data_IF_482751429060
#
_entry.id   IF_482751429060
#
_cell.length_a   1.000
_cell.length_b   1.000
_cell.length_c   1.000
_cell.angle_alpha   90.00
_cell.angle_beta   90.00
_cell.angle_gamma   90.00
#
_symmetry.space_group_name_H-M   'P 1'
#
loop_
_entity.id
_entity.type
_entity.pdbx_description
1 polymer ?
#
# COMPACT_ATOMS: atom_id res chain seq x y z
N UNK A 1 27.71 -59.41 -35.47
CA UNK A 1 28.55 -59.17 -34.72
C UNK A 1 28.05 -58.08 -34.16
N UNK A 2 27.09 -58.07 -33.38
CA UNK A 2 26.63 -57.17 -32.70
C UNK A 2 27.41 -56.50 -31.14
N UNK A 3 27.79 -55.22 -31.43
CA UNK A 3 28.54 -54.29 -30.26
C UNK A 3 27.25 -54.04 -29.67
N UNK A 4 27.60 -54.90 -27.95
CA UNK A 4 26.94 -54.87 -26.87
C UNK A 4 27.31 -53.13 -26.14
N UNK A 5 26.88 -52.48 -26.75
CA UNK A 5 26.84 -50.87 -26.26
C UNK A 5 26.58 -50.95 -24.76
N UNK A 6 26.89 -51.43 -23.64
CA UNK A 6 25.94 -51.53 -22.24
C UNK A 6 27.12 -50.65 -20.80
N UNK A 7 25.89 -49.63 -20.46
CA UNK A 7 26.31 -49.31 -18.95
C UNK A 7 27.62 -48.42 -18.32
N UNK A 8 27.34 -47.76 -18.61
CA UNK A 8 28.10 -46.60 -17.84
C UNK A 8 27.00 -45.13 -17.71
N UNK A 9 25.73 -45.59 -17.86
CA UNK A 9 25.03 -44.14 -17.53
C UNK A 9 24.03 -44.41 -16.84
N UNK A 10 24.14 -45.46 -15.88
CA UNK A 10 23.19 -45.22 -14.63
C UNK A 10 23.28 -44.70 -13.30
N UNK A 11 24.93 -44.33 -12.73
CA UNK A 11 25.07 -43.87 -11.61
C UNK A 11 25.58 -42.46 -11.43
N UNK A 12 26.60 -42.37 -12.82
CA UNK A 12 26.98 -40.65 -12.81
C UNK A 12 26.16 -39.52 -13.03
N UNK A 13 24.56 -40.09 -14.20
CA UNK A 13 23.87 -40.01 -14.25
C UNK A 13 22.71 -39.14 -13.16
N UNK A 14 22.38 -39.69 -12.50
CA UNK A 14 21.87 -39.50 -11.40
C UNK A 14 22.15 -38.48 -10.29
N UNK A 15 23.72 -38.66 -9.79
CA UNK A 15 23.89 -37.26 -8.61
C UNK A 15 24.29 -35.91 -10.08
N UNK A 16 24.58 -36.04 -10.72
CA UNK A 16 24.61 -34.78 -11.76
C UNK A 16 23.18 -34.25 -12.03
N UNK A 17 22.06 -34.90 -12.05
CA UNK A 17 20.56 -34.27 -11.93
C UNK A 17 20.22 -33.98 -10.47
N UNK A 18 20.97 -34.80 -9.67
CA UNK A 18 21.01 -33.93 -7.92
C UNK A 18 21.13 -32.69 -7.77
N UNK A 19 22.60 -33.01 -8.54
CA UNK A 19 23.99 -31.32 -8.39
C UNK A 19 23.31 -30.03 -9.35
N UNK A 20 22.59 -30.27 -9.95
CA UNK A 20 21.96 -29.59 -11.28
C UNK A 20 20.65 -29.12 -10.52
N UNK A 21 19.74 -29.61 -9.85
CA UNK A 21 18.80 -29.42 -9.15
C UNK A 21 18.89 -28.55 -8.04
N UNK A 22 20.19 -29.00 -7.31
CA UNK A 22 20.08 -28.44 -6.14
C UNK A 22 21.22 -26.75 -6.10
N UNK A 23 21.72 -26.74 -7.34
CA UNK A 23 22.15 -25.60 -8.24
C UNK A 23 20.72 -24.83 -8.37
N UNK A 24 19.73 -25.29 -9.41
CA UNK A 24 18.68 -24.55 -9.12
C UNK A 24 17.61 -23.97 -8.56
N UNK A 25 17.69 -25.05 -7.56
CA UNK A 25 16.82 -24.40 -5.92
C UNK A 25 17.60 -23.07 -5.22
N UNK A 26 19.01 -22.73 -5.39
CA UNK A 26 19.67 -22.11 -4.49
C UNK A 26 19.42 -20.82 -5.47
N UNK A 27 19.70 -20.82 -6.98
CA UNK A 27 19.17 -19.50 -7.57
C UNK A 27 17.76 -19.34 -7.41
N UNK A 28 16.52 -20.30 -7.76
CA UNK A 28 15.56 -19.64 -7.21
C UNK A 28 15.28 -19.48 -5.51
N UNK A 29 16.18 -19.67 -4.90
CA UNK A 29 15.94 -19.27 -3.45
C UNK A 29 16.26 -17.94 -3.47
N UNK A 30 17.58 -17.38 -4.14
CA UNK A 30 17.68 -16.36 -4.00
C UNK A 30 17.43 -14.91 -5.02
N UNK A 31 16.91 -15.49 -5.88
CA UNK A 31 15.39 -14.75 -6.70
C UNK A 31 14.50 -15.04 -6.58
N UNK A 32 13.82 -15.32 -5.74
CA UNK A 32 12.69 -15.29 -4.75
C UNK A 32 12.82 -14.09 -3.66
N UNK A 33 14.13 -14.18 -3.06
CA UNK A 33 14.23 -13.36 -1.67
C UNK A 33 14.46 -12.09 -2.03
N UNK A 34 15.37 -11.68 -3.45
CA UNK A 34 15.89 -10.71 -3.70
C UNK A 34 14.89 -9.70 -4.30
N UNK A 35 13.59 -10.83 -5.21
CA UNK A 35 12.04 -10.08 -5.50
C UNK A 35 11.54 -9.66 -4.85
N UNK A 36 11.27 -10.47 -3.59
CA UNK A 36 10.10 -9.74 -2.63
C UNK A 36 10.24 -8.38 -1.99
N UNK A 37 11.45 -8.35 -1.85
CA UNK A 37 11.84 -7.41 -1.17
C UNK A 37 11.76 -6.18 -2.03
N UNK A 38 12.26 -5.92 -3.18
CA UNK A 38 11.84 -5.05 -4.25
C UNK A 38 10.40 -4.62 -4.93
N UNK A 39 9.59 -5.84 -5.01
CA UNK A 39 8.35 -5.24 -5.30
C UNK A 39 7.23 -4.54 -4.28
N UNK A 40 7.14 -4.89 -2.79
CA UNK A 40 6.94 -4.03 -1.86
C UNK A 40 7.36 -2.54 -1.75
N UNK A 41 8.69 -2.25 -1.72
CA UNK A 41 9.32 -1.10 -1.70
C UNK A 41 8.59 -0.20 -3.00
N UNK A 42 8.34 -0.79 -3.90
CA UNK A 42 8.27 -0.05 -5.54
C UNK A 42 6.67 -0.02 -5.45
N UNK A 43 6.12 -0.65 -4.72
CA UNK A 43 4.37 -0.66 -4.29
C UNK A 43 3.94 0.94 -3.28
N UNK A 44 5.13 0.83 -2.18
CA UNK A 44 4.98 1.56 -1.00
C UNK A 44 5.20 3.01 -2.15
N UNK A 45 5.98 2.86 -2.49
CA UNK A 45 6.36 4.06 -2.83
C UNK A 45 5.58 5.01 -3.83
N UNK A 46 5.11 4.23 -4.53
CA UNK A 46 4.24 4.05 -5.73
C UNK A 46 2.72 4.73 -5.48
N UNK A 47 2.38 3.68 -4.37
CA UNK A 47 1.28 4.23 -3.53
C UNK A 47 0.97 5.77 -3.39
N UNK A 48 2.56 6.02 -1.84
CA UNK A 48 2.46 6.98 -1.21
C UNK A 48 2.38 8.21 -2.28
N UNK A 49 3.06 8.36 -3.40
CA UNK A 49 3.10 9.33 -4.65
C UNK A 49 1.75 9.59 -5.03
N UNK A 50 0.83 8.65 -5.61
CA UNK A 50 -0.17 8.48 -5.72
C UNK A 50 -1.30 9.35 -4.66
N UNK A 51 -1.40 8.92 -3.71
CA UNK A 51 -2.05 9.66 -2.29
C UNK A 51 -1.64 10.92 -2.58
N UNK A 52 -0.25 11.07 -2.36
CA UNK A 52 0.34 12.62 -1.96
C UNK A 52 -0.24 13.42 -3.33
N UNK A 53 -0.41 12.92 -4.35
CA UNK A 53 -0.87 13.56 -5.45
C UNK A 53 -2.54 13.96 -5.45
N UNK A 54 -3.36 12.86 -4.68
CA UNK A 54 -4.54 13.17 -4.71
C UNK A 54 -4.94 14.24 -3.36
N UNK A 55 -4.16 14.24 -2.47
CA UNK A 55 -3.81 14.93 -1.58
C UNK A 55 -3.85 16.07 -1.96
N UNK A 56 -2.59 16.87 -2.54
CA UNK A 56 -2.70 17.98 -3.22
C UNK A 56 -3.72 18.65 -4.52
N UNK A 57 -4.23 17.95 -4.88
CA UNK A 57 -4.80 18.13 -5.88
C UNK A 57 -6.64 18.39 -5.27
N UNK A 58 -7.03 17.53 -4.00
CA UNK A 58 -7.83 17.74 -3.52
C UNK A 58 -7.87 19.69 -2.53
N UNK A 59 -6.71 19.52 -1.73
CA UNK A 59 -6.44 20.86 -1.49
C UNK A 59 -6.22 22.08 -2.15
N UNK A 60 -6.30 21.66 -3.52
CA UNK A 60 -6.54 22.69 -4.61
C UNK A 60 -7.62 23.25 -4.93
N UNK A 61 -8.53 21.90 -5.05
CA UNK A 61 -10.10 21.80 -5.42
C UNK A 61 -10.52 22.59 -4.61
N UNK A 62 -10.31 22.18 -3.15
CA UNK A 62 -11.22 22.65 -1.72
C UNK A 62 -10.42 24.21 -1.64
N UNK A 63 -9.20 24.81 -2.13
CA UNK A 63 -9.08 25.94 -2.09
C UNK A 63 -9.36 27.21 -3.11
N UNK A 64 -9.85 26.30 -3.96
CA UNK A 64 -10.49 27.07 -5.34
C UNK A 64 -12.17 27.21 -4.63
N UNK A 65 -13.11 26.13 -4.04
CA UNK A 65 -14.74 25.87 -3.90
C UNK A 65 -14.20 26.73 -2.70
N UNK A 66 -13.87 26.33 -2.03
CA UNK A 66 -13.79 27.37 -0.40
C UNK A 66 -13.85 29.16 -0.51
N UNK A 67 -13.27 29.63 -2.16
CA UNK A 67 -13.17 30.72 -2.59
C UNK A 67 -14.31 31.85 -2.29
N UNK A 68 -15.39 30.69 -3.20
CA UNK A 68 -16.44 31.19 -3.52
C UNK A 68 -17.92 31.38 -2.10
N UNK A 69 -18.46 32.39 -1.97
CA UNK A 69 -19.15 32.88 -1.39
C UNK A 69 -20.17 32.09 -0.27
N UNK A 70 -20.20 30.75 -0.24
CA UNK A 70 -21.30 29.72 0.02
C UNK A 70 -20.65 28.94 0.75
N UNK A 71 -19.26 28.90 2.17
CA UNK A 71 -18.99 28.18 3.17
C UNK A 71 -18.38 26.38 2.89
N UNK A 72 -17.41 26.25 4.24
CA UNK A 72 -16.53 25.85 3.66
C UNK A 72 -16.17 24.17 4.45
N UNK A 73 -17.49 23.52 5.47
CA UNK A 73 -17.75 22.55 6.10
C UNK A 73 -17.98 21.91 5.32
N UNK A 74 -19.78 22.20 5.04
CA UNK A 74 -20.89 21.17 4.00
C UNK A 74 -20.63 20.76 2.65
N UNK A 75 -19.71 21.07 2.07
CA UNK A 75 -18.81 21.06 1.05
C UNK A 75 -17.49 20.26 1.10
N UNK A 76 -16.86 20.31 2.16
CA UNK A 76 -16.00 19.43 2.31
C UNK A 76 -16.27 17.58 2.42
N UNK A 77 -17.56 17.56 3.21
CA UNK A 77 -18.16 15.94 3.43
C UNK A 77 -18.15 15.37 2.22
N UNK A 78 -18.78 16.40 1.26
CA UNK A 78 -19.32 16.37 -0.30
C UNK A 78 -18.12 16.01 -0.96
N UNK A 79 -17.50 16.69 -0.95
CA UNK A 79 -16.37 16.48 -1.76
C UNK A 79 -15.09 15.28 -1.54
N UNK A 80 -15.28 15.11 0.10
CA UNK A 80 -14.75 13.79 0.23
C UNK A 80 -15.13 12.92 -0.35
N UNK A 81 -16.27 12.33 -0.32
CA UNK A 81 -17.71 11.66 -0.73
C UNK A 81 -17.37 10.99 -1.85
N UNK A 82 -17.41 12.27 -3.09
CA UNK A 82 -17.10 12.09 -4.49
C UNK A 82 -15.85 11.77 -4.83
N UNK A 83 -14.71 11.99 -3.93
CA UNK A 83 -13.70 11.56 -3.90
C UNK A 83 -13.36 10.12 -3.84
N UNK A 84 -13.87 9.86 -2.57
CA UNK A 84 -13.74 8.38 -1.77
C UNK A 84 -14.45 7.51 -2.87
N UNK A 85 -15.78 7.85 -4.11
CA UNK A 85 -16.14 6.99 -4.75
C UNK A 85 -15.39 6.51 -5.45
N UNK A 86 -14.02 7.21 -5.91
CA UNK A 86 -13.05 6.62 -6.71
C UNK A 86 -12.71 5.01 -6.21
N UNK A 87 -12.40 4.22 -7.30
CA UNK A 87 -12.45 2.67 -7.20
C UNK A 87 -10.89 2.37 -6.30
N UNK A 88 -9.78 3.48 -6.12
CA UNK A 88 -8.69 3.14 -6.31
C UNK A 88 -8.57 3.62 -4.76
N UNK A 89 -9.59 4.19 -3.74
CA UNK A 89 -9.57 4.60 -2.37
C UNK A 89 -10.86 4.21 -1.55
N UNK A 90 -10.22 3.65 -0.21
CA UNK A 90 -11.00 2.85 0.17
C UNK A 90 -11.81 3.91 1.07
N UNK A 91 -11.23 4.92 1.80
CA UNK A 91 -11.60 5.99 2.55
C UNK A 91 -11.24 7.09 2.75
N UNK A 92 -11.56 8.04 2.94
CA UNK A 92 -10.67 9.73 3.22
C UNK A 92 -11.50 10.44 4.33
N UNK A 93 -10.20 10.41 5.75
CA UNK A 93 -10.63 11.16 6.62
C UNK A 93 -9.80 12.76 7.25
N UNK A 94 -10.42 13.37 7.63
CA UNK A 94 -9.76 14.32 8.17
C UNK A 94 -10.22 14.48 9.48
N UNK A 95 -8.87 14.18 10.27
CA UNK A 95 -8.61 13.68 11.75
C UNK A 95 -8.01 15.20 12.23
N UNK A 96 -8.55 15.36 13.81
CA UNK A 96 -7.87 16.72 14.40
C UNK A 96 -6.50 16.22 15.17
N UNK A 97 -5.88 16.91 15.50
CA UNK A 97 -4.18 16.46 16.90
C UNK A 97 -4.65 15.59 17.95
N UNK A 98 -6.04 15.63 18.26
CA UNK A 98 -6.44 14.84 19.42
C UNK A 98 -6.88 13.49 18.72
N UNK A 99 -7.59 13.17 17.64
CA UNK A 99 -7.96 11.82 16.92
C UNK A 99 -9.39 12.06 17.03
N UNK A 100 -9.82 13.02 16.78
CA UNK A 100 -11.03 12.86 16.23
C UNK A 100 -11.26 13.22 14.71
N UNK A 101 -12.50 12.66 14.10
CA UNK A 101 -12.82 12.54 12.78
C UNK A 101 -13.43 13.86 12.91
N UNK A 102 -13.24 15.06 11.65
CA UNK A 102 -13.76 16.01 11.43
C UNK A 102 -14.49 16.02 9.93
N UNK A 103 -14.13 15.22 9.42
CA UNK A 103 -14.65 14.67 7.95
C UNK A 103 -14.73 13.30 7.75
N UNK A 104 -15.37 12.68 7.32
CA UNK A 104 -14.98 10.76 6.40
C UNK A 104 -15.90 10.82 5.30
N UNK A 105 -15.54 9.93 3.96
CA UNK A 105 -16.19 9.58 3.31
C UNK A 105 -17.68 8.84 3.66
N UNK A 106 -17.44 8.05 4.80
CA UNK A 106 -18.44 7.48 5.43
C UNK A 106 -18.84 8.39 7.00
N UNK A 107 -20.47 9.28 6.62
CA UNK A 107 -20.60 9.92 7.49
C UNK A 107 -21.14 9.82 8.60
N UNK A 108 -21.28 8.21 9.34
CA UNK A 108 -21.22 8.14 10.93
C UNK A 108 -20.31 7.27 11.05
N UNK A 109 -18.83 7.89 10.49
CA UNK A 109 -17.19 8.00 11.52
C UNK A 109 -17.20 9.22 11.65
N UNK A 110 -17.95 10.08 11.30
CA UNK A 110 -17.49 11.78 11.20
C UNK A 110 -17.87 11.75 13.35
N UNK A 111 -17.36 12.13 13.66
CA UNK A 111 -17.08 12.32 15.52
C UNK A 111 -16.57 10.99 16.33
N UNK A 112 -15.92 10.35 15.58
CA UNK A 112 -15.62 9.18 16.54
C UNK A 112 -14.14 9.37 16.62
N UNK A 113 -13.68 8.82 17.17
CA UNK A 113 -11.25 8.89 17.61
C UNK A 113 -11.32 7.51 16.70
N UNK A 114 -10.77 8.28 15.51
CA UNK A 114 -9.91 7.43 14.74
C UNK A 114 -8.32 6.92 15.26
N UNK A 115 -7.65 7.51 16.09
CA UNK A 115 -6.67 7.43 16.59
C UNK A 115 -6.30 8.03 18.32
N UNK A 116 -6.15 7.09 19.23
CA UNK A 116 -5.70 8.19 20.48
C UNK A 116 -4.87 8.99 20.33
N UNK A 117 -5.00 9.78 20.93
CA UNK A 117 -4.05 11.46 21.00
C UNK A 117 -2.53 10.89 20.62
N UNK A 118 -1.93 9.93 21.62
CA UNK A 118 -0.63 9.38 21.70
C UNK A 118 -0.28 8.80 20.15
N UNK A 119 -1.13 7.65 19.36
CA UNK A 119 -0.91 7.41 17.96
C UNK A 119 -0.94 8.59 17.28
N UNK A 120 -1.77 9.74 17.15
CA UNK A 120 -1.90 10.63 16.84
C UNK A 120 -0.42 11.43 16.83
N UNK A 121 0.42 11.84 17.81
CA UNK A 121 1.17 12.40 18.18
C UNK A 121 2.70 11.92 17.58
N UNK A 122 2.32 10.57 17.64
CA UNK A 122 3.24 9.64 17.08
C UNK A 122 3.80 9.42 15.58
N UNK A 123 2.17 10.02 14.68
CA UNK A 123 2.29 10.06 13.34
C UNK A 123 3.60 11.38 13.32
N UNK A 124 3.68 11.91 14.18
CA UNK A 124 4.47 13.38 13.89
C UNK A 124 3.75 14.32 12.37
N UNK A 125 2.75 14.55 12.34
CA UNK A 125 2.58 15.43 10.97
C UNK A 125 2.85 16.12 10.84
N UNK A 126 3.56 16.55 9.62
CA UNK A 126 3.93 17.48 9.11
C UNK A 126 3.72 17.49 7.91
N UNK A 127 4.42 18.20 6.92
CA UNK A 127 4.01 18.63 5.23
C UNK A 127 4.77 17.83 4.32
N UNK A 128 5.46 16.73 4.94
CA UNK A 128 6.02 15.76 4.04
C UNK A 128 4.68 14.64 4.57
N UNK A 129 4.24 14.45 3.00
CA UNK A 129 3.94 12.68 2.74
C UNK A 129 4.41 11.73 3.42
N UNK A 130 3.28 11.50 4.76
CA UNK A 130 4.19 9.61 5.36
C UNK A 130 3.10 8.48 4.78
N UNK A 131 3.56 7.60 5.22
CA UNK A 131 2.67 6.55 4.97
C UNK A 131 2.64 5.66 5.85
N UNK A 132 1.38 4.73 6.37
CA UNK A 132 1.49 3.13 7.34
C UNK A 132 0.58 1.97 6.33
N UNK A 133 1.04 0.83 6.57
CA UNK A 133 0.33 -0.20 6.06
C UNK A 133 -0.71 -0.58 7.50
N UNK A 134 -2.20 -0.63 7.46
CA UNK A 134 -2.92 -0.99 8.74
C UNK A 134 -3.23 -2.14 8.07
N UNK A 135 -3.23 -3.36 9.28
CA UNK A 135 -4.00 -4.54 8.79
C UNK A 135 -5.09 -5.00 9.84
N UNK A 136 -6.41 -4.60 9.78
CA UNK A 136 -7.54 -4.43 10.06
C UNK A 136 -8.83 -5.22 9.42
N UNK A 137 -9.62 -5.44 10.62
CA UNK A 137 -10.92 -5.53 9.60
C UNK A 137 -11.60 -4.39 8.84
N UNK A 138 -12.39 -3.99 8.17
CA UNK A 138 -12.46 -5.45 6.86
C UNK A 138 -11.44 -5.61 5.97
N UNK A 139 -10.47 -4.75 5.88
CA UNK A 139 -9.43 -4.39 5.19
C UNK A 139 -8.00 -4.20 5.01
N UNK A 140 -6.98 -5.18 4.97
CA UNK A 140 -5.98 -4.16 4.98
C UNK A 140 -5.81 -2.84 4.00
N UNK A 141 -5.56 -1.67 4.65
CA UNK A 141 -5.10 -0.82 4.35
C UNK A 141 -3.90 -0.08 4.11
N UNK A 142 -3.80 0.77 2.59
CA UNK A 142 -2.63 1.38 2.74
C UNK A 142 -2.49 3.37 3.30
N UNK A 143 -2.71 3.78 4.41
CA UNK A 143 -3.00 4.79 4.44
C UNK A 143 -1.62 5.98 4.17
N UNK A 144 -1.83 7.14 3.54
CA UNK A 144 -1.24 8.08 3.20
C UNK A 144 -1.71 9.02 4.22
#
# INVERSE_FOLDING_TARGET
>A
MFQRNRRYFGNASAWLVIGMSVILAIVVIGLATMNYNRERRYMATFLSEKGATLIRAFEAGARTGMMGAFGTLPRLDTLIKETAEQPDILYIAIVDPTGEIIAHSESDETGRTFLDAKSMKALEADKEVKWRTVSGEPLAAFEV
#
